data_IF_199465139004
#
_entry.id   IF_199465139004
#
_cell.length_a   1.000
_cell.length_b   1.000
_cell.length_c   1.000
_cell.angle_alpha   90.00
_cell.angle_beta   90.00
_cell.angle_gamma   90.00
#
_symmetry.space_group_name_H-M   'P 1'
#
loop_
_entity.id
_entity.type
_entity.pdbx_description
1 polymer ?
#
# COMPACT_ATOMS: atom_id res chain seq x y z
N UNK A 1 18.37 -2.19 -1.00
CA UNK A 1 18.89 -3.07 0.87
C UNK A 1 17.13 -2.72 1.90
N UNK A 2 16.83 -3.60 2.25
CA UNK A 2 15.44 -3.54 2.74
C UNK A 2 15.72 -2.83 4.37
N UNK A 3 15.71 -1.89 4.38
CA UNK A 3 16.27 -0.87 5.58
C UNK A 3 14.25 -1.06 6.10
N UNK A 4 14.97 -1.40 7.97
CA UNK A 4 13.82 -1.05 8.56
C UNK A 4 13.43 0.55 8.65
N UNK A 5 12.12 0.71 8.81
CA UNK A 5 11.55 1.86 8.96
C UNK A 5 12.10 2.81 10.18
N UNK A 6 12.53 3.68 10.15
CA UNK A 6 12.94 4.79 11.17
C UNK A 6 11.54 4.86 12.51
N UNK A 7 12.46 4.63 13.88
CA UNK A 7 11.16 5.21 14.68
C UNK A 7 11.81 6.52 15.07
N UNK A 8 11.16 7.44 15.37
CA UNK A 8 11.89 8.56 16.01
C UNK A 8 11.12 9.11 16.47
N UNK A 9 11.66 9.55 17.84
CA UNK A 9 10.92 10.82 18.91
C UNK A 9 10.47 11.79 18.20
N UNK A 10 8.63 11.94 18.59
CA UNK A 10 8.30 13.10 17.71
C UNK A 10 8.46 14.69 18.18
N UNK A 11 9.09 15.61 17.74
CA UNK A 11 9.01 16.85 18.48
C UNK A 11 7.98 17.89 17.31
N UNK A 12 7.55 19.05 17.96
CA UNK A 12 6.09 19.74 17.09
C UNK A 12 6.96 19.90 15.50
N UNK A 13 8.17 20.34 15.87
CA UNK A 13 8.60 20.86 14.29
C UNK A 13 8.67 19.94 13.37
N UNK A 14 8.99 18.54 13.67
CA UNK A 14 8.85 17.37 12.75
C UNK A 14 7.36 16.63 12.87
N UNK A 15 6.61 16.99 13.84
CA UNK A 15 5.26 16.67 13.49
C UNK A 15 4.31 17.48 12.36
N UNK A 16 4.76 19.27 11.98
CA UNK A 16 4.44 19.51 11.13
C UNK A 16 5.06 19.76 9.95
N UNK A 17 6.13 19.01 9.79
CA UNK A 17 6.68 18.86 8.47
C UNK A 17 6.30 17.88 8.14
N UNK A 18 6.07 16.72 8.61
CA UNK A 18 5.80 15.32 8.31
C UNK A 18 4.17 15.25 7.78
N UNK A 19 3.17 16.48 8.54
CA UNK A 19 1.82 16.49 8.41
C UNK A 19 1.89 17.23 7.20
N UNK A 20 2.26 18.03 6.69
CA UNK A 20 2.57 18.74 5.26
C UNK A 20 2.99 17.71 4.23
N UNK A 21 3.57 16.66 3.84
CA UNK A 21 4.24 15.75 2.92
C UNK A 21 2.98 15.13 2.58
N UNK A 22 2.95 15.51 1.28
CA UNK A 22 2.08 14.49 0.20
C UNK A 22 2.40 12.97 -0.17
N UNK A 23 3.05 11.95 0.82
CA UNK A 23 3.83 11.17 0.10
C UNK A 23 4.00 10.18 1.36
N UNK A 24 3.62 9.09 1.03
CA UNK A 24 3.61 7.78 1.85
C UNK A 24 4.60 7.40 2.40
N UNK A 25 5.39 8.22 3.76
CA UNK A 25 6.54 8.33 4.49
C UNK A 25 6.33 7.56 5.75
N UNK A 26 5.14 6.98 5.76
CA UNK A 26 5.36 6.51 7.51
C UNK A 26 3.85 7.00 7.98
N UNK A 27 3.99 6.70 9.33
CA UNK A 27 2.82 7.02 10.07
C UNK A 27 3.22 7.40 11.27
N UNK A 28 2.38 8.35 12.26
CA UNK A 28 2.58 8.61 13.73
C UNK A 28 1.98 7.40 14.62
N UNK A 29 2.55 6.59 15.72
CA UNK A 29 2.44 6.12 17.04
C UNK A 29 2.05 6.91 18.03
N UNK A 30 1.47 6.50 19.03
CA UNK A 30 1.66 6.82 20.59
C UNK A 30 1.57 5.05 21.95
N UNK A 31 2.25 5.38 22.10
CA UNK A 31 2.68 4.65 23.17
C UNK A 31 3.16 4.75 24.53
N UNK A 32 3.18 4.21 25.86
CA UNK A 32 3.72 4.53 27.11
C UNK A 32 5.52 3.89 27.10
N UNK A 33 5.40 2.76 26.18
CA UNK A 33 6.51 2.04 26.15
C UNK A 33 7.87 2.62 25.80
N UNK A 34 9.12 2.79 26.58
CA UNK A 34 10.23 3.05 25.87
C UNK A 34 10.37 2.44 24.45
N UNK A 35 11.85 4.16 23.66
CA UNK A 35 11.63 3.67 22.28
C UNK A 35 12.53 2.05 21.74
N UNK A 36 13.00 1.35 22.88
CA UNK A 36 13.88 0.20 22.65
C UNK A 36 12.60 -1.14 22.39
N UNK A 37 11.40 -0.85 23.42
CA UNK A 37 10.53 -2.03 23.37
C UNK A 37 9.72 -1.89 21.96
N UNK A 38 9.60 -0.44 21.55
CA UNK A 38 8.60 -0.46 20.44
C UNK A 38 9.13 -0.92 19.28
N UNK A 39 10.76 -0.29 18.95
CA UNK A 39 11.50 -0.65 17.98
C UNK A 39 11.79 -2.29 17.72
N UNK A 40 11.94 -2.91 18.41
CA UNK A 40 11.86 -4.10 18.85
C UNK A 40 10.57 -5.35 18.46
N UNK A 41 9.18 -4.73 19.22
CA UNK A 41 8.08 -5.08 18.59
C UNK A 41 8.11 -5.00 16.87
N UNK A 42 8.28 -3.17 16.27
CA UNK A 42 8.03 -2.55 15.05
C UNK A 42 8.63 -4.06 14.30
N UNK A 43 10.20 -4.49 14.91
CA UNK A 43 10.53 -5.13 13.90
C UNK A 43 10.42 -6.42 13.15
N UNK A 44 9.46 -7.02 14.45
CA UNK A 44 8.71 -8.36 14.50
C UNK A 44 7.62 -8.44 13.16
N UNK A 45 7.07 -7.24 12.93
CA UNK A 45 5.75 -7.34 12.18
C UNK A 45 6.34 -6.89 10.73
N UNK A 46 7.70 -6.82 10.68
CA UNK A 46 8.38 -6.73 9.42
C UNK A 46 8.14 -7.91 8.36
N UNK A 47 7.99 -9.30 8.94
CA UNK A 47 7.45 -10.50 8.12
C UNK A 47 6.10 -10.74 8.73
N UNK A 48 5.01 -11.43 8.05
CA UNK A 48 4.04 -12.09 8.23
C UNK A 48 4.06 -13.85 7.13
N UNK A 49 3.98 -14.77 8.23
CA UNK A 49 3.57 -16.03 7.41
C UNK A 49 1.67 -15.90 7.53
N UNK A 50 1.54 -16.65 6.19
CA UNK A 50 0.48 -17.29 5.83
C UNK A 50 -0.28 -18.63 6.20
N UNK A 51 -0.67 -18.64 7.10
CA UNK A 51 -0.70 -20.01 8.24
C UNK A 51 -1.36 -21.06 7.15
N UNK A 52 -2.05 -21.06 6.59
CA UNK A 52 -2.66 -22.11 5.23
C UNK A 52 -1.27 -22.53 4.25
N UNK A 53 -0.27 -21.16 3.72
CA UNK A 53 0.33 -21.94 2.36
C UNK A 53 1.63 -22.39 3.49
N UNK A 54 2.24 -21.34 4.44
CA UNK A 54 3.54 -21.00 5.24
C UNK A 54 4.34 -20.29 4.49
N UNK A 55 3.67 -19.54 3.53
CA UNK A 55 4.27 -18.85 2.30
C UNK A 55 4.93 -17.63 3.78
N UNK A 56 6.22 -16.88 3.58
CA UNK A 56 6.56 -15.97 4.65
C UNK A 56 6.97 -14.35 3.37
N UNK A 57 6.03 -13.59 3.83
CA UNK A 57 6.64 -12.47 2.63
C UNK A 57 6.71 -10.97 3.86
N UNK A 58 7.52 -10.06 3.36
CA UNK A 58 8.02 -9.06 3.85
C UNK A 58 7.06 -8.16 4.13
N UNK A 59 6.62 -7.15 5.15
CA UNK A 59 5.44 -6.73 5.39
C UNK A 59 5.71 -5.23 5.57
N UNK A 60 5.02 -4.68 4.84
CA UNK A 60 5.65 -2.99 4.94
C UNK A 60 4.32 -2.24 5.74
N UNK A 61 4.38 -2.41 6.86
CA UNK A 61 2.98 -2.17 8.25
C UNK A 61 3.57 -0.59 7.85
N UNK A 62 4.92 -0.05 7.84
CA UNK A 62 5.11 1.23 7.70
C UNK A 62 4.13 2.09 6.59
N UNK A 63 3.74 1.56 5.70
CA UNK A 63 3.36 2.14 4.33
C UNK A 63 1.58 2.31 4.72
N UNK A 64 1.97 3.65 4.41
CA UNK A 64 0.14 4.11 5.29
C UNK A 64 -0.98 3.70 4.20
N UNK A 65 -0.44 3.55 2.67
CA UNK A 65 -1.66 2.71 2.28
C UNK A 65 -2.02 1.59 2.74
N UNK A 66 -1.06 0.56 3.17
CA UNK A 66 -1.06 -0.61 3.19
C UNK A 66 -2.00 -0.94 5.13
N UNK A 67 -1.67 -0.09 5.44
CA UNK A 67 -1.49 0.03 6.95
C UNK A 67 -2.72 -0.14 7.58
N UNK A 68 -3.86 0.71 7.29
CA UNK A 68 -5.33 0.60 7.57
C UNK A 68 -6.43 -0.86 7.18
N UNK A 69 -6.11 -1.36 5.95
CA UNK A 69 -6.20 -2.14 5.14
C UNK A 69 -5.90 -3.72 5.76
N UNK A 70 -4.74 -3.61 6.88
CA UNK A 70 -4.60 -4.70 7.62
C UNK A 70 -5.10 -4.47 9.20
N UNK A 71 -5.06 -3.34 9.82
CA UNK A 71 -5.64 -3.12 11.33
C UNK A 71 -7.36 -2.99 10.76
N UNK A 72 -7.75 -2.71 9.93
CA UNK A 72 -9.26 -2.81 9.70
C UNK A 72 -9.63 -4.76 9.62
N UNK A 73 -8.86 -5.27 9.54
CA UNK A 73 -9.20 -6.90 9.09
C UNK A 73 -8.73 -7.87 10.29
N UNK A 74 -8.15 -7.45 11.06
CA UNK A 74 -7.93 -8.23 12.28
C UNK A 74 -9.35 -8.12 13.21
N UNK A 75 -9.76 -9.35 14.06
CA UNK A 75 -10.23 -9.21 14.91
C UNK A 75 -9.53 -8.93 16.13
N UNK A 76 -10.54 -8.45 17.52
CA UNK A 76 -9.29 -7.75 18.56
C UNK A 76 -9.16 -8.26 19.35
N UNK A 77 -8.76 -9.46 19.71
CA UNK A 77 -7.70 -10.03 20.06
C UNK A 77 -6.31 -10.38 18.93
N UNK A 78 -6.29 -10.35 17.81
CA UNK A 78 -5.42 -10.20 16.55
C UNK A 78 -4.54 -8.98 16.97
N UNK A 79 -5.79 -7.79 17.03
CA UNK A 79 -5.36 -7.00 16.57
C UNK A 79 -4.38 -6.09 18.27
N UNK A 80 -4.69 -6.64 19.44
CA UNK A 80 -3.84 -6.94 20.22
C UNK A 80 -2.90 -7.27 20.06
N UNK A 81 -2.56 -8.67 19.41
CA UNK A 81 -1.10 -9.02 19.48
C UNK A 81 -0.37 -8.26 18.51
N UNK A 82 -1.38 -8.07 17.09
CA UNK A 82 -0.50 -6.89 16.50
C UNK A 82 0.11 -5.72 16.51
N UNK A 83 -0.75 -4.85 17.21
CA UNK A 83 -0.66 -3.57 17.40
C UNK A 83 0.39 -3.87 19.00
N UNK A 84 0.72 -4.55 19.92
CA UNK A 84 1.38 -4.69 20.89
C UNK A 84 1.43 -3.57 22.36
N UNK A 85 2.44 -3.08 22.48
CA UNK A 85 2.55 -1.63 23.23
C UNK A 85 1.68 -0.56 22.44
N UNK A 86 1.52 -1.02 21.52
CA UNK A 86 0.62 0.75 20.62
C UNK A 86 -0.43 1.00 20.72
N UNK A 87 -0.78 2.35 21.08
CA UNK A 87 -1.64 2.27 22.01
C UNK A 87 -3.13 3.43 20.63
N UNK A 88 -1.97 4.14 19.89
CA UNK A 88 -3.07 4.52 18.68
C UNK A 88 -2.07 5.00 17.85
N UNK A 89 -2.92 4.81 16.21
CA UNK A 89 -2.25 5.09 15.05
C UNK A 89 -2.95 6.34 14.28
N UNK A 90 -1.92 7.42 13.72
CA UNK A 90 -2.36 8.33 12.86
C UNK A 90 -1.69 7.95 11.01
N UNK A 91 -2.58 8.14 10.47
CA UNK A 91 -1.95 8.39 8.58
C UNK A 91 -2.55 9.60 8.43
N UNK A 92 -1.32 10.68 7.90
CA UNK A 92 -1.69 11.88 7.20
C UNK A 92 -1.93 11.10 5.77
N UNK A 93 -1.35 10.64 5.16
CA UNK A 93 -1.43 9.88 3.62
C UNK A 93 -2.00 8.38 3.24
N UNK A 94 -2.74 7.95 2.50
CA UNK A 94 -3.09 9.32 1.53
C UNK A 94 -4.59 10.07 1.71
N UNK A 95 -5.18 9.81 2.99
CA UNK A 95 -6.00 10.48 3.72
C UNK A 95 -5.64 10.58 5.20
N UNK A 96 -6.11 11.76 5.65
CA UNK A 96 -5.77 11.33 7.55
C UNK A 96 -6.68 10.29 7.82
N UNK A 97 -6.74 9.81 8.45
CA UNK A 97 -6.98 9.04 9.70
C UNK A 97 -6.50 8.24 11.10
N UNK A 98 -6.90 8.31 11.87
CA UNK A 98 -6.78 8.27 13.20
C UNK A 98 -7.63 7.03 13.78
N UNK A 99 -7.26 6.30 15.15
CA UNK A 99 -7.57 5.53 15.79
C UNK A 99 -7.43 5.43 17.26
N UNK A 100 -7.85 4.81 18.02
CA UNK A 100 -7.39 4.90 19.57
C UNK A 100 -7.99 3.70 19.56
N UNK A 101 -6.66 2.75 19.92
CA UNK A 101 -7.48 1.39 20.19
C UNK A 101 -7.71 0.93 21.10
N UNK A 102 -7.13 2.00 22.43
CA UNK A 102 -7.34 1.26 23.81
C UNK A 102 -8.90 1.31 23.93
N UNK A 103 -9.75 1.54 23.66
CA UNK A 103 -11.01 1.56 24.07
C UNK A 103 -11.19 -0.25 23.55
N UNK A 104 -11.24 -0.32 22.87
CA UNK A 104 -11.28 -1.69 22.00
C UNK A 104 -10.25 -2.97 22.40
N UNK A 105 -9.17 -2.93 22.73
CA UNK A 105 -8.19 -3.54 23.60
C UNK A 105 -8.13 -3.81 25.09
N UNK A 106 -8.60 -2.85 25.77
CA UNK A 106 -8.91 -2.83 27.15
C UNK A 106 -9.42 -4.28 27.91
N UNK A 107 -10.44 -5.15 27.33
CA UNK A 107 -10.45 -6.10 27.57
C UNK A 107 -10.09 -7.50 27.44
N UNK A 108 -8.62 -6.92 26.85
CA UNK A 108 -7.60 -7.87 26.21
C UNK A 108 -6.18 -7.55 26.43
N UNK A 109 -5.83 -6.53 27.05
CA UNK A 109 -4.24 -6.35 27.47
C UNK A 109 -4.20 -7.28 29.27
N UNK A 110 -5.50 -7.37 30.17
CA UNK A 110 -4.40 -8.28 30.99
C UNK A 110 -3.99 -9.42 30.86
N UNK A 111 -4.51 -10.13 29.43
CA UNK A 111 -4.19 -11.34 28.99
C UNK A 111 -2.44 -11.04 27.92
N UNK A 112 -2.03 -9.77 28.00
CA UNK A 112 -0.95 -9.77 27.33
C UNK A 112 -0.87 -9.47 25.96
N UNK A 113 -0.23 -9.60 25.29
CA UNK A 113 0.23 -10.03 23.87
C UNK A 113 0.98 -10.78 23.40
N UNK A 114 0.91 -11.70 22.32
CA UNK A 114 1.93 -12.07 22.01
C UNK A 114 2.72 -11.86 20.87
N UNK A 115 4.03 -12.32 20.81
CA UNK A 115 5.17 -11.72 20.02
C UNK A 115 5.81 -12.64 19.19
N UNK A 116 5.05 -12.60 17.99
CA UNK A 116 5.18 -13.13 17.25
C UNK A 116 6.47 -13.01 16.15
N UNK A 117 6.90 -13.48 15.66
CA UNK A 117 7.78 -13.76 14.37
C UNK A 117 8.22 -14.64 13.75
N UNK A 118 7.28 -14.34 12.58
CA UNK A 118 7.08 -13.49 11.19
C UNK A 118 5.45 -13.77 12.19
N UNK A 119 4.69 -12.89 12.15
CA UNK A 119 3.79 -12.41 12.06
C UNK A 119 2.28 -13.15 11.63
N UNK A 120 1.94 -13.96 12.55
CA UNK A 120 0.55 -15.38 11.66
C UNK A 120 -0.71 -14.03 10.61
N UNK A 121 -0.94 -14.41 9.70
CA UNK A 121 -2.38 -14.31 9.31
C UNK A 121 -2.98 -15.09 8.24
N UNK A 122 -4.15 -15.36 8.55
CA UNK A 122 -5.12 -16.37 7.85
C UNK A 122 -5.53 -16.09 6.45
N UNK A 123 -5.30 -16.80 5.52
CA UNK A 123 -5.63 -16.55 3.89
C UNK A 123 -6.44 -15.81 3.70
N UNK A 124 -7.48 -15.70 4.18
CA UNK A 124 -8.97 -14.54 4.24
C UNK A 124 -8.42 -13.48 4.51
N UNK A 125 -7.77 -13.22 5.69
CA UNK A 125 -7.55 -11.73 5.60
C UNK A 125 -6.35 -11.33 4.86
N UNK A 126 -5.22 -12.57 4.34
CA UNK A 126 -4.55 -11.71 3.37
C UNK A 126 -5.28 -11.41 2.27
N UNK A 127 -6.07 -12.48 1.94
CA UNK A 127 -7.14 -11.78 0.49
C UNK A 127 -7.79 -10.72 0.67
N UNK A 128 -8.44 -10.27 1.85
CA UNK A 128 -8.86 -8.61 1.93
C UNK A 128 -8.14 -7.81 2.31
N UNK A 129 -7.03 -8.31 2.35
CA UNK A 129 -6.14 -6.98 2.49
C UNK A 129 -5.37 -6.36 0.97
N UNK A 130 -5.25 -7.79 0.32
CA UNK A 130 -5.15 -7.58 -1.21
C UNK A 130 -6.27 -6.74 -2.15
N UNK A 131 -7.57 -7.31 -1.93
CA UNK A 131 -8.34 -6.66 -2.43
C UNK A 131 -8.97 -5.11 -2.04
N UNK A 132 -8.28 -5.25 -0.52
CA UNK A 132 -8.28 -3.46 -0.38
C UNK A 132 -6.60 -2.61 -1.09
N UNK A 133 -6.10 -3.11 -1.25
CA UNK A 133 -4.88 -2.52 -1.99
C UNK A 133 -5.47 -2.18 -3.17
N UNK A 134 -6.14 -3.13 -3.82
CA UNK A 134 -6.19 -2.80 -5.46
C UNK A 134 -7.41 -2.18 -5.51
N UNK A 135 -8.27 -1.86 -4.66
CA UNK A 135 -9.27 -0.87 -4.67
C UNK A 135 -8.90 0.61 -4.74
N UNK A 136 -7.51 0.57 -3.48
CA UNK A 136 -6.76 1.63 -3.14
C UNK A 136 -6.38 2.19 -4.57
N UNK A 137 -5.72 1.54 -5.29
CA UNK A 137 -5.01 1.56 -6.50
C UNK A 137 -5.98 2.02 -7.96
N UNK A 138 -7.38 1.28 -7.36
CA UNK A 138 -8.24 1.83 -8.71
C UNK A 138 -8.55 3.05 -8.56
N UNK A 139 -8.99 3.82 -7.58
CA UNK A 139 -9.30 4.63 -6.67
C UNK A 139 -8.29 6.16 -7.36
N UNK A 140 -6.97 5.48 -6.73
CA UNK A 140 -5.60 6.43 -7.21
C UNK A 140 -5.47 6.72 -8.67
N UNK A 141 -5.65 5.80 -9.73
CA UNK A 141 -6.35 5.61 -11.37
C UNK A 141 -7.40 6.60 -11.55
N UNK A 142 -8.51 6.13 -10.88
CA UNK A 142 -9.56 7.23 -11.08
C UNK A 142 -9.05 8.69 -11.13
N UNK A 143 -8.21 9.07 -10.13
CA UNK A 143 -7.98 10.42 -9.71
C UNK A 143 -7.36 11.23 -10.57
N UNK A 144 -6.30 10.23 -10.97
CA UNK A 144 -5.23 10.54 -12.10
C UNK A 144 -5.76 11.06 -13.36
N UNK A 145 -6.98 10.01 -14.14
CA UNK A 145 -7.93 10.09 -15.36
C UNK A 145 -8.78 10.65 -15.77
N UNK A 146 -9.57 11.53 -14.27
CA UNK A 146 -10.69 11.79 -14.03
C UNK A 146 -11.99 10.98 -14.36
N UNK A 147 -11.96 9.96 -14.05
CA UNK A 147 -12.68 8.70 -14.20
C UNK A 147 -13.88 8.86 -12.86
N UNK A 148 -14.83 9.31 -12.93
CA UNK A 148 -15.18 9.81 -11.78
C UNK A 148 -16.01 7.99 -11.18
N UNK A 149 -16.44 6.81 -12.52
CA UNK A 149 -17.35 6.04 -12.07
C UNK A 149 -16.05 4.92 -11.96
N UNK A 150 -14.97 5.25 -11.94
CA UNK A 150 -14.05 3.97 -11.94
C UNK A 150 -13.64 2.77 -12.68
N UNK A 151 -15.02 3.25 -13.98
CA UNK A 151 -15.21 1.94 -14.90
C UNK A 151 -13.86 1.65 -15.91
N UNK A 152 -13.24 2.62 -16.21
CA UNK A 152 -12.10 2.84 -17.07
C UNK A 152 -11.23 2.58 -16.33
N UNK A 153 -10.83 2.90 -15.33
CA UNK A 153 -9.82 2.83 -14.16
C UNK A 153 -9.69 1.40 -13.66
N UNK A 154 -10.89 0.89 -13.16
CA UNK A 154 -11.22 -0.80 -12.86
C UNK A 154 -10.46 -1.48 -13.55
N UNK A 155 -11.10 -1.51 -15.03
CA UNK A 155 -10.83 -2.17 -16.80
C UNK A 155 -9.13 -2.24 -16.74
N UNK A 156 -8.82 -0.56 -17.08
CA UNK A 156 -6.87 -0.28 -17.04
C UNK A 156 -5.86 -1.09 -16.25
N UNK A 157 -6.73 -1.16 -14.54
CA UNK A 157 -5.78 -1.87 -13.60
C UNK A 157 -5.84 -3.32 -13.75
N UNK A 158 -6.61 -3.89 -14.27
CA UNK A 158 -6.94 -5.16 -14.56
C UNK A 158 -6.04 -6.10 -15.96
N UNK A 159 -6.65 -5.08 -17.04
CA UNK A 159 -6.03 -5.00 -17.95
C UNK A 159 -4.40 -5.52 -17.97
N UNK A 160 -3.54 -4.46 -17.39
CA UNK A 160 -2.28 -4.19 -17.07
C UNK A 160 -1.76 -5.65 -16.23
N UNK A 161 -2.69 -5.46 -15.44
CA UNK A 161 -2.22 -7.02 -14.18
C UNK A 161 -2.10 -8.23 -15.68
N UNK A 162 -3.18 -8.51 -16.18
CA UNK A 162 -3.82 -10.14 -17.31
C UNK A 162 -2.49 -9.61 -18.53
N UNK A 163 -1.50 -8.40 -18.37
CA UNK A 163 -0.51 -8.32 -18.99
C UNK A 163 0.97 -8.33 -17.86
N UNK A 164 1.03 -8.62 -16.97
CA UNK A 164 1.86 -9.06 -15.91
C UNK A 164 2.36 -7.75 -15.66
N UNK A 165 1.66 -6.40 -15.44
CA UNK A 165 2.28 -5.16 -15.19
C UNK A 165 1.32 -4.93 -13.92
N UNK A 166 1.85 -5.60 -12.83
CA UNK A 166 1.75 -5.76 -11.60
C UNK A 166 1.74 -4.77 -10.18
N UNK A 167 3.19 -3.76 -10.65
CA UNK A 167 3.70 -2.92 -10.03
C UNK A 167 2.72 -1.24 -10.28
N UNK A 168 2.75 -0.80 -8.95
CA UNK A 168 1.44 0.19 -8.82
C UNK A 168 2.08 1.22 -9.73
N UNK A 169 3.61 1.27 -9.22
CA UNK A 169 4.23 2.43 -9.88
C UNK A 169 4.81 2.48 -11.40
N UNK A 170 4.06 0.85 -11.88
CA UNK A 170 4.00 0.77 -13.53
C UNK A 170 2.55 1.17 -13.81
N UNK A 171 1.82 0.71 -13.44
CA UNK A 171 -0.47 1.02 -13.90
C UNK A 171 0.14 2.29 -13.59
N UNK A 172 0.37 3.37 -12.83
CA UNK A 172 0.15 4.92 -12.52
C UNK A 172 0.90 5.58 -13.77
N UNK A 173 1.71 4.90 -14.06
CA UNK A 173 2.45 5.67 -15.42
C UNK A 173 1.69 5.61 -16.52
N UNK A 174 1.34 4.04 -16.36
CA UNK A 174 0.69 4.64 -17.68
C UNK A 174 -0.82 4.72 -17.73
N UNK A 175 -1.43 4.98 -16.51
CA UNK A 175 -2.43 5.75 -16.31
C UNK A 175 -2.27 7.19 -16.54
N UNK A 176 -1.11 8.16 -16.22
CA UNK A 176 -0.19 9.40 -16.47
C UNK A 176 -0.52 9.25 -18.14
N UNK A 177 -0.08 8.41 -18.72
CA UNK A 177 -0.17 8.67 -20.32
C UNK A 177 -1.68 8.54 -20.62
N UNK A 178 -2.71 7.88 -20.27
CA UNK A 178 -3.75 7.72 -20.20
C UNK A 178 -4.18 9.24 -20.26
N UNK A 179 -4.01 10.34 -19.46
CA UNK A 179 -4.27 11.01 -18.70
C UNK A 179 -4.28 12.34 -20.24
N UNK A 180 -2.52 12.05 -20.01
CA UNK A 180 -2.22 12.93 -20.54
C UNK A 180 -2.72 13.14 -22.35
N UNK A 181 -2.97 11.95 -22.73
CA UNK A 181 -3.54 11.54 -24.24
C UNK A 181 -4.90 11.71 -24.16
N UNK A 182 -5.77 11.86 -23.38
CA UNK A 182 -6.98 11.64 -22.87
C UNK A 182 -8.04 10.89 -23.11
N UNK A 183 -7.27 9.51 -23.24
CA UNK A 183 -7.91 7.78 -23.20
C UNK A 183 -8.87 7.60 -21.77
N UNK A 184 -10.04 7.95 -22.18
CA UNK A 184 -10.93 7.59 -21.75
C UNK A 184 -11.89 5.82 -21.75
N UNK A 185 -11.24 5.34 -22.07
CA UNK A 185 -11.69 3.55 -22.70
C UNK A 185 -10.43 3.21 -23.12
N UNK A 186 -10.59 1.79 -23.01
CA UNK A 186 -9.62 0.51 -23.63
C UNK A 186 -10.35 0.48 -24.78
N UNK A 187 -11.37 0.65 -25.40
CA UNK A 187 -11.26 0.71 -26.68
C UNK A 187 -10.91 1.64 -27.16
N UNK A 188 -10.27 3.06 -26.87
CA UNK A 188 -9.70 4.29 -27.69
C UNK A 188 -8.39 3.70 -27.25
N UNK A 189 -7.88 2.49 -26.18
CA UNK A 189 -6.22 2.59 -26.20
C UNK A 189 -5.32 2.71 -27.97
N UNK A 190 -4.25 3.05 -27.67
CA UNK A 190 -3.41 3.14 -28.88
C UNK A 190 -3.25 1.69 -29.05
N UNK A 191 -3.54 0.99 -30.50
CA UNK A 191 -2.98 -0.40 -29.93
C UNK A 191 -1.65 -0.13 -30.41
N UNK A 192 -0.33 0.08 -30.98
CA UNK A 192 0.52 0.65 -30.39
C UNK A 192 0.99 0.05 -28.63
N UNK A 193 0.94 0.66 -28.08
CA UNK A 193 0.83 0.58 -26.98
C UNK A 193 0.38 -0.78 -26.18
N UNK A 194 -0.70 -1.05 -26.91
CA UNK A 194 -1.48 -2.26 -26.78
C UNK A 194 -0.44 -3.93 -27.09
N UNK A 195 -0.14 -3.79 -28.18
CA UNK A 195 0.88 -4.58 -28.69
C UNK A 195 2.12 -4.73 -27.92
N UNK A 196 2.65 -3.39 -27.53
CA UNK A 196 4.10 -3.15 -26.59
C UNK A 196 3.91 -3.66 -24.81
N UNK A 197 2.69 -3.44 -24.32
CA UNK A 197 2.64 -3.57 -23.02
C UNK A 197 2.00 -5.38 -23.01
N UNK A 198 1.50 -5.98 -24.04
CA UNK A 198 0.64 -7.23 -23.77
C UNK A 198 1.97 -7.82 -24.92
N UNK A 199 3.18 -7.75 -24.31
CA UNK A 199 4.01 -8.72 -25.10
C UNK A 199 5.33 -9.19 -23.78
N UNK A 200 4.70 -10.15 -23.37
CA UNK A 200 5.16 -11.17 -22.53
C UNK A 200 6.71 -11.50 -22.60
N UNK A 201 7.13 -11.54 -23.87
CA UNK A 201 8.02 -12.12 -24.27
C UNK A 201 9.46 -10.72 -23.67
N UNK A 202 9.06 -10.04 -23.17
CA UNK A 202 9.87 -8.91 -22.42
C UNK A 202 8.97 -8.37 -20.71
N UNK A 203 10.18 -8.51 -20.07
CA UNK A 203 9.92 -7.77 -18.68
C UNK A 203 8.52 -6.45 -18.66
N UNK A 204 8.55 -6.81 -17.71
CA UNK A 204 6.88 -5.13 -17.62
C UNK A 204 8.23 -3.67 -17.45
N UNK A 205 9.08 -3.86 -16.84
CA UNK A 205 10.11 -2.81 -16.49
C UNK A 205 10.47 -2.36 -18.00
N UNK A 206 10.71 -3.20 -18.82
CA UNK A 206 11.72 -2.95 -20.31
C UNK A 206 10.56 -2.22 -21.53
N UNK A 207 9.18 -3.37 -21.27
CA UNK A 207 7.89 -2.37 -21.82
C UNK A 207 7.45 -1.22 -21.50
N UNK A 208 7.43 -0.54 -20.11
CA UNK A 208 6.91 0.20 -19.90
C UNK A 208 7.82 1.46 -19.90
N UNK A 209 9.00 1.17 -20.14
CA UNK A 209 9.98 2.12 -20.50
C UNK A 209 10.44 2.43 -22.19
N UNK A 210 10.38 1.60 -22.95
CA UNK A 210 9.61 1.17 -24.55
C UNK A 210 8.60 2.17 -24.45
N UNK A 211 8.02 2.45 -24.04
CA UNK A 211 6.53 2.91 -24.22
C UNK A 211 6.89 4.12 -24.03
N UNK A 212 7.47 4.62 -22.60
CA UNK A 212 7.84 5.85 -22.19
C UNK A 212 8.59 6.80 -23.57
N UNK A 213 9.20 5.67 -23.96
CA UNK A 213 9.99 6.84 -25.42
C UNK A 213 9.52 6.84 -26.56
N UNK A 214 8.65 6.31 -26.91
CA UNK A 214 7.66 6.36 -27.75
C UNK A 214 6.55 7.65 -27.64
N UNK A 215 5.96 7.22 -26.59
CA UNK A 215 4.91 8.53 -26.33
C UNK A 215 5.86 10.30 -25.88
N UNK A 216 6.99 10.06 -25.60
CA UNK A 216 7.84 11.04 -25.94
C UNK A 216 8.29 11.82 -27.03
N UNK A 217 8.58 10.95 -27.90
CA UNK A 217 8.29 11.25 -29.55
C UNK A 217 7.91 12.05 -30.01
N UNK A 218 6.32 11.51 -29.49
CA UNK A 218 4.82 12.01 -30.03
C UNK A 218 4.92 13.21 -30.02
N UNK A 219 4.78 13.64 -28.55
CA UNK A 219 4.68 15.31 -28.43
C UNK A 219 6.01 16.33 -28.56
N UNK A 220 7.25 15.80 -28.78
CA UNK A 220 8.13 17.02 -29.39
C UNK A 220 8.02 17.06 -31.11
N UNK A 221 7.28 16.26 -31.53
CA UNK A 221 6.61 16.85 -33.35
C UNK A 221 5.43 17.60 -33.21
#
# INVERSE_FOLDING_TARGET
>A
ALVAPFLVLMTPELTTQLTTKNAPWGFFLQSEHDHKALRTHLRRLMNIEILQTKERLFFRYYDPRVLWAVLDGFEPLWLNHFLGPIQSVHTTFPQQRASDFEPMLTPYRPFGYEAFTPFPIEHTHYQAILAQCEQNLVDEVASMVGDKDKVFSKALVNQLIEWEISLPTHIKRVAQWCSDEKITSLLNFPKPWQTLLSNTQYPADYRIMRLQSEVRTTHVM
#
